data_IF_901863081854
#
_entry.id   IF_901863081854
#
_cell.length_a   1.000
_cell.length_b   1.000
_cell.length_c   1.000
_cell.angle_alpha   90.00
_cell.angle_beta   90.00
_cell.angle_gamma   90.00
#
_symmetry.space_group_name_H-M   'P 1'
#
loop_
_entity.id
_entity.type
_entity.pdbx_description
1 polymer ?
#
# COMPACT_ATOMS: atom_id res chain seq x y z
N UNK A 1 -4.00 -4.49 9.69
CA UNK A 1 -4.40 -3.88 10.39
C UNK A 1 -5.82 -3.56 10.84
N UNK A 2 -6.47 -3.71 11.54
CA UNK A 2 -7.97 -3.30 11.65
C UNK A 2 -8.68 -4.86 11.95
N UNK A 3 -7.89 -6.00 12.14
CA UNK A 3 -9.03 -7.91 11.67
C UNK A 3 -8.98 -8.28 12.89
N UNK A 4 -8.45 -7.47 13.91
CA UNK A 4 -8.41 -8.34 15.76
C UNK A 4 -7.79 -9.64 15.69
N UNK A 5 -7.10 -9.86 14.35
CA UNK A 5 -6.04 -11.63 14.32
C UNK A 5 -4.69 -11.06 15.26
N UNK A 6 -4.38 -11.83 15.40
CA UNK A 6 -2.85 -11.67 16.47
C UNK A 6 -2.02 -12.77 15.73
N UNK A 7 -0.68 -12.56 15.72
CA UNK A 7 0.68 -12.81 15.45
C UNK A 7 1.07 -13.45 16.68
N UNK A 8 2.07 -14.94 16.93
CA UNK A 8 2.78 -15.23 17.80
C UNK A 8 3.76 -15.48 17.68
N UNK A 9 4.82 -14.97 18.07
CA UNK A 9 6.30 -14.33 18.30
C UNK A 9 6.77 -14.63 19.70
N UNK A 10 7.78 -15.47 20.14
CA UNK A 10 8.41 -15.67 21.34
C UNK A 10 7.80 -16.12 22.59
N UNK A 11 6.80 -16.80 22.47
CA UNK A 11 5.37 -17.62 23.04
C UNK A 11 4.76 -16.21 23.28
N UNK A 12 4.71 -15.05 22.74
CA UNK A 12 3.65 -13.91 23.19
C UNK A 12 2.99 -13.39 21.89
N UNK A 13 1.70 -13.17 22.00
CA UNK A 13 0.10 -12.65 20.80
C UNK A 13 0.59 -11.65 21.20
N UNK A 14 1.21 -10.70 19.62
CA UNK A 14 0.52 -9.44 19.35
C UNK A 14 -0.45 -9.33 18.48
N UNK A 15 -1.15 -8.25 18.86
CA UNK A 15 -1.95 -7.13 17.77
C UNK A 15 -1.41 -6.83 16.30
N UNK A 16 -1.67 -6.41 15.23
CA UNK A 16 -1.31 -5.84 14.07
C UNK A 16 -0.80 -4.10 14.49
N UNK A 17 -1.70 -4.04 15.69
CA UNK A 17 -1.21 -2.54 16.28
C UNK A 17 -0.18 -2.71 17.06
N UNK A 18 0.21 -2.94 17.65
CA UNK A 18 1.30 -3.55 18.46
C UNK A 18 2.70 -4.12 17.62
N UNK A 19 2.50 -4.89 16.96
CA UNK A 19 3.38 -4.83 15.85
C UNK A 19 4.32 -3.13 14.98
N UNK A 20 3.05 -2.62 14.73
CA UNK A 20 3.53 -1.92 14.05
C UNK A 20 3.78 -0.50 14.84
N UNK A 21 3.52 -0.35 16.03
CA UNK A 21 4.01 0.24 17.25
C UNK A 21 5.46 0.03 17.67
N UNK A 22 6.07 -1.05 17.35
CA UNK A 22 7.19 -1.87 17.47
C UNK A 22 8.37 -0.66 16.21
N UNK A 23 7.46 -0.94 15.01
CA UNK A 23 8.21 -0.27 14.32
C UNK A 23 8.57 1.46 14.25
N UNK A 24 7.15 1.62 14.51
CA UNK A 24 7.15 3.50 14.90
C UNK A 24 7.97 3.49 16.20
N UNK A 25 7.79 3.28 17.33
CA UNK A 25 8.90 3.48 18.28
C UNK A 25 10.22 3.16 17.52
N UNK A 26 10.67 2.48 16.57
CA UNK A 26 12.28 2.14 16.15
C UNK A 26 12.46 3.58 15.60
N UNK A 27 11.51 3.89 14.93
CA UNK A 27 11.76 5.35 14.10
C UNK A 27 11.54 6.44 15.12
N UNK A 28 10.77 6.33 15.80
CA UNK A 28 11.35 7.95 16.90
C UNK A 28 12.06 7.98 17.35
N UNK A 29 12.89 6.62 17.76
CA UNK A 29 14.32 6.44 18.60
C UNK A 29 15.05 7.03 17.34
N UNK A 30 15.30 6.45 16.50
CA UNK A 30 16.16 6.93 15.36
C UNK A 30 15.98 8.69 15.14
N UNK A 31 14.79 8.86 14.76
CA UNK A 31 14.53 10.37 14.81
C UNK A 31 15.46 11.50 15.69
N UNK A 32 15.03 10.72 17.01
CA UNK A 32 15.71 11.55 18.24
C UNK A 32 17.22 11.26 18.50
N UNK A 33 17.82 10.18 17.97
CA UNK A 33 19.22 10.13 18.19
C UNK A 33 19.84 10.90 16.97
N UNK A 34 19.06 11.05 15.89
CA UNK A 34 19.20 12.78 14.78
C UNK A 34 19.46 13.65 14.94
N UNK A 35 18.21 13.95 15.69
CA UNK A 35 17.77 15.91 15.95
C UNK A 35 18.46 15.80 17.73
N UNK A 36 19.00 14.89 18.06
CA UNK A 36 19.31 15.02 19.77
C UNK A 36 18.34 16.06 20.66
N UNK A 37 16.75 15.67 20.44
CA UNK A 37 16.02 16.13 20.84
C UNK A 37 14.23 15.53 21.26
N UNK A 38 13.47 15.20 21.69
CA UNK A 38 12.40 14.26 21.66
C UNK A 38 11.50 14.83 20.65
N UNK A 39 11.25 13.47 19.85
CA UNK A 39 10.10 13.39 19.14
C UNK A 39 8.67 13.02 19.89
N UNK A 40 7.86 13.53 19.65
CA UNK A 40 6.14 13.13 20.31
C UNK A 40 4.81 13.29 19.77
N UNK A 41 5.32 14.33 18.40
CA UNK A 41 4.16 14.43 17.52
C UNK A 41 4.76 13.41 15.90
N UNK A 42 3.40 12.93 15.32
CA UNK A 42 3.68 12.49 13.79
C UNK A 42 2.66 13.00 12.94
N UNK A 43 2.95 12.62 11.72
CA UNK A 43 1.73 12.59 10.62
C UNK A 43 2.51 11.25 10.42
N UNK A 44 1.16 10.40 9.56
CA UNK A 44 1.56 8.87 9.60
C UNK A 44 0.44 8.79 8.47
N UNK A 45 1.54 8.16 7.46
CA UNK A 45 0.66 7.75 5.68
C UNK A 45 -0.04 6.64 6.16
N UNK A 46 -0.76 5.98 5.38
CA UNK A 46 -1.49 5.02 5.06
C UNK A 46 -1.81 4.93 3.75
N UNK A 47 -2.20 3.33 3.42
CA UNK A 47 -2.66 2.93 1.95
C UNK A 47 -3.95 3.90 1.83
N UNK A 48 -4.17 4.67 0.13
CA UNK A 48 -6.08 5.41 0.37
C UNK A 48 -7.16 4.81 0.02
N UNK A 49 -6.47 3.37 0.35
CA UNK A 49 -7.71 1.98 -0.06
C UNK A 49 -7.69 1.67 0.99
N UNK A 50 -7.14 1.79 2.56
CA UNK A 50 -7.42 1.85 4.09
C UNK A 50 -8.94 1.75 4.11
N UNK A 51 -9.31 0.99 5.10
CA UNK A 51 -10.84 1.25 5.65
C UNK A 51 -10.74 1.90 7.10
N UNK A 52 -11.56 2.95 7.79
CA UNK A 52 -11.86 3.37 8.96
C UNK A 52 -11.29 2.72 9.68
N UNK A 53 -11.42 0.97 10.19
CA UNK A 53 -10.69 0.17 10.88
C UNK A 53 -9.39 0.13 10.72
N UNK A 54 -8.82 0.14 9.74
CA UNK A 54 -7.56 -0.17 9.33
C UNK A 54 -6.57 1.44 9.94
N UNK A 55 -7.32 2.94 9.32
CA UNK A 55 -6.56 4.05 9.89
C UNK A 55 -6.79 4.28 11.05
N UNK A 56 -7.96 3.70 11.94
CA UNK A 56 -7.72 4.46 13.10
C UNK A 56 -6.96 2.94 14.16
N UNK A 57 -6.49 1.95 13.47
CA UNK A 57 -5.44 0.86 13.89
C UNK A 57 -4.21 1.75 13.97
N UNK A 58 -3.71 2.07 12.67
CA UNK A 58 -2.88 2.89 12.37
C UNK A 58 -2.36 4.19 13.37
N UNK A 59 -3.62 4.76 13.82
CA UNK A 59 -3.34 5.88 14.63
C UNK A 59 -2.88 5.19 16.10
N UNK A 60 -3.67 4.20 16.54
CA UNK A 60 -3.87 3.47 17.81
C UNK A 60 -2.25 2.92 17.70
N UNK A 61 -1.66 2.17 16.67
CA UNK A 61 -0.08 2.22 16.74
C UNK A 61 0.75 3.27 17.36
N UNK A 62 0.61 4.43 16.44
CA UNK A 62 1.51 5.76 17.00
C UNK A 62 1.36 5.64 18.23
N UNK A 63 -0.42 5.95 18.99
CA UNK A 63 -0.31 6.30 20.52
C UNK A 63 0.17 4.91 21.54
N UNK A 64 0.64 3.97 20.69
CA UNK A 64 1.07 2.82 22.17
C UNK A 64 2.92 3.08 21.55
N UNK A 65 3.27 3.52 20.67
CA UNK A 65 4.67 4.33 20.72
C UNK A 65 4.77 5.43 20.83
N UNK A 66 4.22 5.76 21.50
CA UNK A 66 4.39 7.32 22.72
C UNK A 66 4.23 8.53 21.66
N UNK A 67 3.69 8.51 20.73
CA UNK A 67 3.56 9.74 19.90
C UNK A 67 1.98 10.13 19.59
N UNK A 68 2.27 11.49 19.35
CA UNK A 68 0.62 11.93 19.02
C UNK A 68 0.32 12.56 17.85
N UNK A 69 -0.26 10.93 17.02
CA UNK A 69 -0.58 11.45 16.15
C UNK A 69 -2.14 12.59 15.17
N UNK A 70 -0.75 13.79 14.93
CA UNK A 70 -1.61 14.81 14.14
C UNK A 70 -2.37 14.59 13.01
N UNK A 71 -2.46 13.86 12.37
CA UNK A 71 -2.76 13.59 10.79
C UNK A 71 -2.10 12.31 10.48
N UNK A 72 -3.39 11.58 9.74
CA UNK A 72 -3.55 10.54 8.77
C UNK A 72 -3.39 10.84 7.38
N UNK A 73 -2.79 10.97 6.64
CA UNK A 73 -2.50 11.03 5.14
C UNK A 73 -2.23 9.80 4.73
N UNK A 74 -3.04 9.63 3.25
CA UNK A 74 -2.81 8.90 1.95
C UNK A 74 -1.58 8.79 1.77
N UNK A 75 -0.85 8.11 1.33
CA UNK A 75 0.10 7.96 0.71
C UNK A 75 0.27 8.45 -0.79
N UNK A 76 -0.28 8.43 -2.04
CA UNK A 76 -0.59 8.65 -2.85
C UNK A 76 -0.87 10.16 -2.92
N UNK A 77 -1.41 10.85 -1.53
CA UNK A 77 -1.52 12.20 -1.28
C UNK A 77 -0.17 12.61 -0.96
N UNK A 78 0.17 12.16 -0.43
CA UNK A 78 1.68 12.59 0.23
C UNK A 78 2.57 12.38 -0.92
N UNK A 79 2.46 12.04 -1.58
CA UNK A 79 3.45 11.35 -2.74
C UNK A 79 2.95 13.27 -3.96
N UNK A 80 1.99 13.09 -4.01
CA UNK A 80 1.44 14.62 -4.46
C UNK A 80 2.01 15.85 -4.28
N UNK A 81 1.85 16.05 -2.88
CA UNK A 81 2.20 17.26 -2.22
C UNK A 81 3.96 17.14 -2.61
N UNK A 82 4.78 16.36 -2.19
CA UNK A 82 6.23 16.15 -2.82
C UNK A 82 6.29 16.20 -3.98
N UNK A 83 6.04 15.78 -4.81
CA UNK A 83 5.89 16.49 -6.54
C UNK A 83 5.33 17.73 -6.55
N UNK A 84 4.41 18.32 -6.44
CA UNK A 84 3.65 19.53 -6.75
C UNK A 84 3.99 20.92 -5.78
N UNK A 85 4.97 20.47 -4.62
CA UNK A 85 5.56 21.37 -4.21
C UNK A 85 6.12 23.07 -4.96
N UNK A 86 7.00 22.22 -5.23
CA UNK A 86 7.41 23.63 -6.92
C UNK A 86 7.17 23.59 -7.86
N UNK A 87 5.29 23.10 -8.25
CA UNK A 87 4.76 23.14 -9.28
C UNK A 87 3.08 24.27 -8.76
N UNK A 88 3.74 24.62 -8.12
CA UNK A 88 1.90 25.53 -7.49
C UNK A 88 1.35 26.24 -8.76
N UNK A 89 2.09 27.15 -9.73
CA UNK A 89 2.03 27.86 -11.10
C UNK A 89 1.49 26.93 -11.81
N UNK A 90 1.13 25.73 -12.37
CA UNK A 90 0.77 24.91 -13.20
C UNK A 90 -0.83 23.91 -12.65
N UNK A 91 -1.51 24.44 -13.57
CA UNK A 91 -2.64 23.43 -13.27
C UNK A 91 -2.05 21.93 -14.23
N UNK A 92 -2.22 20.51 -13.38
CA UNK A 92 -2.01 19.42 -13.95
C UNK A 92 -2.65 18.51 -13.11
N UNK A 93 -3.77 17.41 -14.15
CA UNK A 93 -4.25 15.87 -13.44
C UNK A 93 -3.12 15.13 -13.72
N UNK A 94 -2.43 14.84 -12.42
CA UNK A 94 -2.02 13.66 -11.91
C UNK A 94 -2.04 12.13 -11.84
N UNK A 95 -1.74 11.26 -12.42
CA UNK A 95 -2.42 9.62 -11.63
C UNK A 95 -1.08 9.35 -11.09
N UNK A 96 -0.89 8.93 -9.59
CA UNK A 96 0.12 8.44 -8.88
C UNK A 96 -0.49 7.05 -9.13
N UNK A 97 0.19 6.39 -8.97
CA UNK A 97 0.25 4.23 -9.24
C UNK A 97 1.49 3.81 -8.22
N UNK A 98 0.62 3.49 -6.90
CA UNK A 98 1.13 3.40 -5.30
C UNK A 98 1.21 1.84 -5.75
N UNK A 99 2.58 1.29 -6.10
CA UNK A 99 2.89 -0.39 -6.02
C UNK A 99 3.89 -0.75 -4.86
N UNK A 100 3.20 -0.79 -3.47
CA UNK A 100 4.18 -0.81 -2.19
C UNK A 100 4.60 -2.55 -2.19
N UNK A 101 4.73 -3.12 -1.29
CA UNK A 101 5.11 -4.35 -1.08
C UNK A 101 4.20 -5.05 -0.10
N UNK A 102 2.75 -4.39 0.31
CA UNK A 102 1.57 -5.40 0.49
C UNK A 102 0.23 -5.02 -0.37
N UNK A 103 0.33 -3.67 -0.88
CA UNK A 103 -0.89 -2.79 -1.27
C UNK A 103 -0.53 -2.39 -2.52
N UNK A 104 -1.51 -2.42 -3.13
CA UNK A 104 -1.61 -1.55 -4.45
C UNK A 104 -2.26 -0.01 -4.45
N UNK A 105 -2.15 1.36 -4.88
CA UNK A 105 -3.44 2.14 -4.79
C UNK A 105 -2.90 3.09 -6.13
N UNK A 106 -4.13 3.21 -6.37
CA UNK A 106 -4.03 4.19 -7.77
C UNK A 106 -5.18 5.65 -7.57
N UNK A 107 -4.21 6.97 -7.40
CA UNK A 107 -5.23 7.98 -7.10
C UNK A 107 -4.74 9.44 -8.33
N UNK A 108 -6.34 9.94 -8.71
CA UNK A 108 -5.92 10.66 -9.97
C UNK A 108 -5.88 11.69 -9.29
N UNK A 109 -5.28 12.68 -9.29
CA UNK A 109 -5.20 14.24 -8.54
C UNK A 109 -4.79 15.41 -9.62
N UNK A 110 -6.20 16.76 -8.88
CA UNK A 110 -5.52 18.11 -9.67
C UNK A 110 -5.40 18.97 -8.92
N UNK A 111 -3.90 19.35 -9.55
CA UNK A 111 -2.57 20.61 -9.00
C UNK A 111 -2.85 21.66 -9.47
N UNK A 112 -3.47 22.92 -8.75
CA UNK A 112 -3.34 24.23 -9.36
C UNK A 112 -3.03 25.17 -8.42
N UNK A 113 -3.09 26.22 -8.27
CA UNK A 113 -2.76 27.30 -7.24
C UNK A 113 -2.87 27.30 -6.04
N UNK A 114 -2.15 26.27 -5.49
CA UNK A 114 -1.93 25.35 -3.86
C UNK A 114 -2.61 24.74 -3.67
N UNK A 115 -3.54 24.39 -4.58
CA UNK A 115 -4.44 23.08 -4.09
C UNK A 115 -4.41 22.02 -5.12
N UNK A 116 -4.47 20.66 -3.72
CA UNK A 116 -4.06 19.42 -3.96
C UNK A 116 -5.72 18.78 -4.34
N UNK A 117 -6.41 18.60 -5.42
CA UNK A 117 -8.00 17.89 -5.28
C UNK A 117 -7.44 16.46 -5.68
N UNK A 118 -7.48 15.81 -4.70
CA UNK A 118 -8.18 14.17 -5.27
C UNK A 118 -9.20 13.57 -5.90
N UNK A 119 -9.07 13.47 -7.34
CA UNK A 119 -10.62 13.14 -8.03
C UNK A 119 -11.15 11.66 -7.67
N UNK A 120 -10.34 10.90 -7.61
CA UNK A 120 -10.51 9.63 -7.51
C UNK A 120 -9.44 8.71 -6.85
N UNK A 121 -9.98 7.64 -5.87
CA UNK A 121 -9.11 6.66 -5.80
C UNK A 121 -9.37 5.22 -5.97
N UNK A 122 -8.54 4.48 -6.01
CA UNK A 122 -9.26 2.87 -6.07
C UNK A 122 -7.83 2.01 -5.65
N UNK A 123 -7.98 0.81 -5.60
CA UNK A 123 -6.30 -0.03 -5.43
C UNK A 123 -7.35 -1.52 -4.89
N UNK A 124 -5.86 -2.11 -4.72
CA UNK A 124 -6.19 -3.43 -3.93
C UNK A 124 -5.13 -3.80 -2.64
N UNK A 125 -5.66 -3.77 -1.40
CA UNK A 125 -5.02 -3.98 -0.12
C UNK A 125 -4.27 -5.45 0.35
N UNK A 126 -4.38 -6.41 -0.92
CA UNK A 126 -4.12 -7.27 -1.36
C UNK A 126 -2.61 -7.56 -2.34
N UNK A 127 -2.23 -6.84 -2.89
CA UNK A 127 -1.11 -6.69 -3.71
C UNK A 127 -0.32 -6.17 -3.59
N UNK A 128 1.19 -6.66 -3.99
CA UNK A 128 2.15 -5.96 -3.56
C UNK A 128 3.45 -7.29 -3.71
N UNK A 129 4.60 -6.64 -4.02
CA UNK A 129 5.83 -6.97 -3.90
C UNK A 129 6.04 -8.00 -2.99
N UNK A 130 5.30 -8.53 -2.24
CA UNK A 130 5.10 -9.75 -1.67
C UNK A 130 4.45 -11.14 -1.90
N UNK A 131 3.69 -10.61 -2.67
CA UNK A 131 2.95 -11.50 -3.69
C UNK A 131 4.08 -12.42 -4.63
N UNK A 132 4.97 -10.78 -4.89
CA UNK A 132 5.80 -11.29 -6.26
C UNK A 132 6.96 -12.43 -5.66
N UNK A 133 7.46 -12.12 -4.44
CA UNK A 133 8.21 -12.76 -3.46
C UNK A 133 7.58 -14.22 -3.54
N UNK A 134 6.41 -14.45 -3.09
CA UNK A 134 5.23 -16.08 -2.89
C UNK A 134 5.56 -16.82 -4.27
N UNK A 135 5.47 -15.67 -5.34
CA UNK A 135 5.49 -16.22 -6.63
C UNK A 135 6.92 -16.89 -7.12
N UNK A 136 7.74 -15.99 -6.73
CA UNK A 136 9.36 -16.98 -6.55
C UNK A 136 9.66 -18.22 -5.73
N UNK A 137 8.96 -17.87 -4.49
CA UNK A 137 9.18 -18.99 -3.34
C UNK A 137 8.48 -20.08 -3.97
N UNK A 138 7.34 -19.82 -4.63
CA UNK A 138 6.35 -21.51 -4.73
C UNK A 138 7.50 -21.71 -6.34
N UNK A 139 7.72 -20.84 -7.40
CA UNK A 139 8.74 -21.89 -8.47
C UNK A 139 9.82 -22.94 -7.32
N UNK A 140 10.69 -21.39 -6.53
CA UNK A 140 12.16 -22.54 -5.76
C UNK A 140 11.12 -23.79 -4.78
N UNK A 141 10.30 -23.38 -4.44
CA UNK A 141 9.58 -24.71 -4.01
C UNK A 141 9.66 -26.03 -4.75
N UNK A 142 9.00 -25.72 -5.90
CA UNK A 142 8.88 -26.68 -7.35
C UNK A 142 9.40 -27.14 -7.64
N UNK A 143 10.54 -26.49 -8.22
CA UNK A 143 11.86 -27.08 -8.79
C UNK A 143 12.51 -27.53 -7.62
N UNK A 144 12.88 -27.23 -6.29
CA UNK A 144 13.65 -28.15 -5.47
C UNK A 144 12.93 -29.88 -5.13
N UNK A 145 11.23 -29.60 -4.99
CA UNK A 145 10.33 -30.98 -5.08
C UNK A 145 10.78 -31.63 -6.04
N UNK A 146 10.86 -31.18 -7.47
CA UNK A 146 11.48 -32.45 -8.55
C UNK A 146 12.59 -32.75 -8.71
N UNK A 147 13.72 -31.91 -8.47
CA UNK A 147 15.23 -32.27 -8.12
C UNK A 147 15.05 -33.58 -6.67
N UNK A 148 14.70 -33.01 -5.84
CA UNK A 148 14.91 -33.76 -4.14
C UNK A 148 14.08 -34.20 -3.69
N UNK A 149 12.45 -34.11 -4.25
CA UNK A 149 11.89 -35.18 -3.99
C UNK A 149 11.05 -34.41 -2.38
N UNK A 150 11.57 -33.20 -2.04
CA UNK A 150 11.24 -32.78 -0.36
C UNK A 150 10.43 -31.36 -0.80
N UNK A 151 9.61 -31.28 -0.47
CA UNK A 151 9.10 -30.22 -0.17
C UNK A 151 9.21 -28.88 0.63
N UNK A 152 9.61 -28.20 0.62
CA UNK A 152 10.23 -27.43 1.59
C UNK A 152 8.98 -26.31 1.97
N UNK A 153 7.77 -26.00 1.68
CA UNK A 153 6.68 -25.39 2.39
C UNK A 153 5.96 -25.87 3.97
N UNK A 154 7.15 -27.17 3.98
CA UNK A 154 6.81 -27.91 5.60
C UNK A 154 7.59 -27.33 6.69
N UNK A 155 8.62 -26.53 6.10
CA UNK A 155 9.92 -26.31 6.94
C UNK A 155 9.52 -25.18 7.18
N UNK A 156 9.34 -24.74 8.48
CA UNK A 156 9.48 -23.00 8.76
C UNK A 156 10.55 -22.18 8.97
N UNK A 157 11.95 -22.88 8.81
CA UNK A 157 13.20 -22.30 8.28
C UNK A 157 13.56 -22.15 7.23
N UNK A 158 12.76 -23.18 6.22
CA UNK A 158 12.88 -23.08 5.12
C UNK A 158 12.11 -21.88 4.32
N UNK A 159 11.06 -22.00 4.61
CA UNK A 159 10.48 -20.81 4.12
C UNK A 159 11.11 -19.16 4.16
N UNK A 160 11.62 -19.56 6.10
CA UNK A 160 11.86 -17.54 6.23
C UNK A 160 12.77 -17.26 5.56
N UNK A 161 14.02 -18.69 4.98
CA UNK A 161 15.63 -18.38 4.21
C UNK A 161 14.76 -18.37 2.60
N UNK A 162 13.63 -18.76 2.41
CA UNK A 162 13.15 -18.81 1.18
C UNK A 162 12.33 -17.36 0.42
N UNK A 163 11.71 -16.87 1.61
CA UNK A 163 11.36 -15.59 1.50
C UNK A 163 12.65 -14.23 1.48
N UNK A 164 13.49 -14.64 2.48
CA UNK A 164 14.77 -13.76 1.99
C UNK A 164 14.98 -13.57 0.74
N UNK A 165 15.90 -14.92 0.30
CA UNK A 165 16.42 -15.26 -1.05
C UNK A 165 15.11 -14.60 -1.95
N UNK A 166 14.34 -14.84 -2.35
CA UNK A 166 13.41 -14.28 -2.97
C UNK A 166 13.30 -13.04 -3.23
N UNK A 167 12.80 -12.12 -1.54
CA UNK A 167 12.89 -11.10 -1.92
C UNK A 167 14.04 -10.04 -2.20
N UNK A 168 15.41 -10.78 -2.08
CA UNK A 168 16.96 -10.30 -3.00
C UNK A 168 16.44 -10.36 -4.63
N UNK A 169 16.18 -11.76 -4.68
CA UNK A 169 16.09 -11.60 -6.15
C UNK A 169 15.07 -11.08 -7.15
N UNK A 170 13.76 -10.50 -6.35
CA UNK A 170 12.96 -9.74 -6.81
C UNK A 170 13.73 -8.20 -7.03
N UNK A 171 14.43 -7.87 -6.16
CA UNK A 171 15.30 -6.42 -6.15
C UNK A 171 16.38 -6.47 -7.40
N UNK A 172 16.97 -7.57 -7.46
CA UNK A 172 18.43 -7.69 -8.43
C UNK A 172 17.84 -7.92 -9.64
N UNK A 173 16.65 -8.65 -9.95
CA UNK A 173 15.95 -8.80 -11.26
C UNK A 173 15.15 -7.33 -11.63
N UNK A 174 14.89 -6.04 -11.04
CA UNK A 174 15.06 -5.07 -11.14
C UNK A 174 16.30 -4.16 -12.14
N UNK A 175 17.31 -4.79 -11.42
CA UNK A 175 18.42 -4.12 -12.40
C UNK A 175 19.41 -5.30 -13.07
N UNK A 176 19.04 -6.05 -13.16
CA UNK A 176 19.95 -7.39 -13.46
C UNK A 176 18.66 -8.34 -15.25
N UNK A 177 19.44 -8.91 -15.33
CA UNK A 177 18.21 -9.72 -16.98
C UNK A 177 18.97 -11.31 -16.15
N UNK A 178 18.89 -11.92 -15.23
CA UNK A 178 19.34 -13.17 -14.33
C UNK A 178 20.00 -12.61 -13.29
N UNK A 179 20.37 -13.62 -11.99
CA UNK A 179 20.49 -13.57 -11.01
C UNK A 179 20.72 -15.02 -10.23
N UNK A 180 21.23 -15.41 -9.55
CA UNK A 180 21.35 -16.67 -8.87
C UNK A 180 21.21 -16.49 -7.39
N UNK A 181 20.37 -17.58 -7.00
CA UNK A 181 19.97 -17.99 -6.01
C UNK A 181 19.97 -19.22 -5.49
N UNK A 182 21.00 -18.66 -3.97
CA UNK A 182 21.40 -19.58 -3.30
C UNK A 182 20.82 -19.95 -1.71
N UNK A 183 20.52 -20.85 -1.79
CA UNK A 183 20.53 -21.01 -0.20
C UNK A 183 20.90 -22.55 0.74
N UNK A 184 22.10 -22.25 0.91
CA UNK A 184 22.87 -23.75 1.21
C UNK A 184 22.41 -24.19 2.28
N UNK A 185 22.16 -25.53 2.75
CA UNK A 185 21.92 -26.42 3.99
C UNK A 185 19.92 -25.80 3.75
N UNK A 186 19.78 -26.38 3.07
CA UNK A 186 18.10 -25.62 3.46
C UNK A 186 17.30 -27.07 3.68
N UNK A 187 17.79 -28.21 3.67
CA UNK A 187 16.99 -29.32 3.94
C UNK A 187 18.26 -30.53 4.12
N UNK A 188 17.32 -31.65 4.82
CA UNK A 188 18.16 -32.83 4.98
C UNK A 188 17.89 -33.78 3.77
N UNK A 189 18.46 -34.48 3.33
CA UNK A 189 18.20 -35.40 2.07
C UNK A 189 17.67 -37.03 3.35
N UNK A 190 17.39 -38.07 2.22
CA UNK A 190 17.13 -39.34 3.20
C UNK A 190 18.21 -40.09 3.76
N UNK A 191 19.89 -39.51 2.95
CA UNK A 191 20.64 -40.10 4.05
C UNK A 191 21.46 -39.29 4.70
N UNK A 192 20.66 -38.23 5.08
CA UNK A 192 21.05 -37.61 6.04
C UNK A 192 21.94 -36.63 6.12
N UNK A 193 22.63 -36.80 4.48
CA UNK A 193 23.13 -35.39 4.09
C UNK A 193 22.77 -33.92 3.58
N UNK A 194 23.60 -32.85 3.64
CA UNK A 194 22.53 -31.49 3.33
C UNK A 194 22.40 -30.96 2.19
N UNK A 195 21.32 -30.84 1.41
CA UNK A 195 20.97 -30.31 0.21
C UNK A 195 20.86 -28.64 0.38
N UNK A 196 21.18 -28.48 -0.65
CA UNK A 196 21.24 -26.82 -0.84
C UNK A 196 20.73 -26.71 -1.94
N UNK A 197 19.58 -25.05 -2.02
CA UNK A 197 19.13 -24.79 -3.18
C UNK A 197 19.72 -24.04 -4.03
N UNK A 198 20.37 -24.01 -5.27
CA UNK A 198 20.74 -23.15 -6.46
C UNK A 198 20.08 -23.38 -7.62
N UNK A 199 19.76 -21.86 -7.85
CA UNK A 199 18.43 -21.54 -9.09
C UNK A 199 19.07 -20.82 -9.53
N UNK A 200 19.31 -20.49 -10.98
CA UNK A 200 19.46 -19.41 -11.67
C UNK A 200 18.05 -18.90 -12.11
N UNK A 201 17.63 -17.76 -11.57
CA UNK A 201 16.47 -16.71 -12.46
C UNK A 201 16.62 -15.72 -13.10
N UNK A 202 15.70 -16.33 -14.39
CA UNK A 202 15.78 -15.07 -15.16
C UNK A 202 14.78 -14.34 -15.32
N UNK A 203 14.94 -12.81 -15.38
CA UNK A 203 14.12 -11.46 -15.72
C UNK A 203 13.05 -12.44 -16.51
N UNK A 204 13.10 -12.51 -17.63
CA UNK A 204 11.61 -13.01 -18.17
C UNK A 204 10.88 -13.89 -17.46
N UNK A 205 11.51 -14.98 -16.65
CA UNK A 205 10.86 -16.02 -16.13
C UNK A 205 10.26 -15.89 -14.90
N UNK A 206 10.81 -14.60 -13.93
CA UNK A 206 10.54 -13.82 -12.82
C UNK A 206 9.30 -13.21 -13.62
N UNK A 207 9.48 -12.66 -14.53
CA UNK A 207 8.34 -11.95 -15.60
C UNK A 207 7.04 -12.56 -15.64
N UNK A 208 7.19 -13.81 -15.63
CA UNK A 208 5.91 -14.61 -16.39
C UNK A 208 5.61 -15.12 -15.07
N UNK A 209 5.96 -15.26 -13.78
CA UNK A 209 5.48 -15.69 -13.07
C UNK A 209 4.50 -14.76 -11.96
N UNK A 210 5.37 -13.62 -12.13
CA UNK A 210 3.99 -12.23 -11.57
C UNK A 210 2.88 -11.39 -12.88
N UNK A 211 2.92 -12.07 -13.58
CA UNK A 211 2.14 -11.19 -14.85
C UNK A 211 0.79 -11.08 -14.75
N UNK A 212 -0.11 -11.71 -14.21
CA UNK A 212 -1.27 -11.77 -13.75
C UNK A 212 -1.55 -10.61 -12.62
N UNK A 213 -0.78 -10.99 -11.38
CA UNK A 213 -0.77 -10.05 -10.49
C UNK A 213 -0.53 -8.26 -11.13
N UNK A 214 0.62 -8.02 -11.57
CA UNK A 214 1.18 -6.94 -12.67
C UNK A 214 -0.04 -6.79 -13.41
N UNK A 215 -0.76 -7.45 -14.29
CA UNK A 215 -1.81 -6.93 -15.20
C UNK A 215 -3.09 -6.93 -14.67
N UNK A 216 -3.39 -7.00 -13.30
CA UNK A 216 -4.43 -6.99 -12.66
C UNK A 216 -4.69 -5.53 -11.97
N UNK A 217 -3.51 -4.90 -11.74
CA UNK A 217 -3.48 -3.67 -11.51
C UNK A 217 -4.24 -2.34 -12.57
N UNK A 218 -4.25 -3.15 -13.69
CA UNK A 218 -4.88 -2.06 -14.94
C UNK A 218 -6.61 -2.34 -14.58
N UNK A 219 -7.06 -3.17 -13.77
CA UNK A 219 -8.99 -2.82 -13.48
C UNK A 219 -8.97 -1.85 -12.73
N UNK A 220 -8.26 -1.21 -11.22
CA UNK A 220 -8.24 -0.32 -10.45
C UNK A 220 -7.90 0.97 -10.91
N UNK A 221 -6.69 0.63 -11.68
CA UNK A 221 -6.44 1.76 -12.93
C UNK A 221 -7.76 2.76 -14.24
N UNK A 222 -8.28 1.62 -14.59
CA UNK A 222 -9.21 1.95 -15.03
C UNK A 222 -10.50 2.30 -14.17
N UNK A 223 -10.68 2.12 -13.37
CA UNK A 223 -11.42 2.26 -12.56
C UNK A 223 -11.45 3.56 -12.01
N UNK A 224 -10.05 4.28 -11.68
CA UNK A 224 -9.97 5.44 -11.08
C UNK A 224 -10.18 6.67 -11.88
N UNK A 225 -9.59 5.93 -13.11
CA UNK A 225 -10.22 6.84 -14.29
C UNK A 225 -11.65 7.09 -14.81
N UNK A 226 -12.48 6.09 -14.76
CA UNK A 226 -13.94 6.28 -15.30
C UNK A 226 -14.78 7.24 -13.82
N UNK A 227 -13.96 6.78 -12.23
CA UNK A 227 -14.93 7.66 -11.30
C UNK A 227 -14.23 8.76 -11.63
N UNK A 228 -13.10 9.12 -11.98
CA UNK A 228 -12.52 10.78 -12.33
C UNK A 228 -13.82 11.28 -13.10
N UNK A 229 -14.00 10.32 -14.13
CA UNK A 229 -14.75 11.19 -15.49
C UNK A 229 -13.97 11.52 -16.22
N UNK A 230 -12.60 11.20 -16.23
CA UNK A 230 -10.82 11.18 -16.95
C UNK A 230 -10.81 10.26 -17.85
N UNK A 231 -10.12 10.87 -19.21
CA UNK A 231 -9.74 9.64 -19.50
C UNK A 231 -7.89 9.15 -19.77
N UNK A 232 -7.17 8.64 -20.36
CA UNK A 232 -5.98 8.64 -20.19
C UNK A 232 -5.06 9.62 -20.58
N UNK A 233 -5.88 10.62 -21.60
CA UNK A 233 -5.18 11.93 -22.50
C UNK A 233 -5.33 12.96 -21.56
N UNK A 234 -6.18 12.86 -20.72
CA UNK A 234 -6.67 14.52 -19.53
C UNK A 234 -5.39 14.15 -18.49
N UNK A 235 -4.58 12.52 -18.64
CA UNK A 235 -3.17 12.76 -17.84
C UNK A 235 -2.18 13.67 -17.90
N UNK A 236 -1.81 14.50 -17.27
CA UNK A 236 -0.71 15.04 -17.65
C UNK A 236 1.13 14.39 -17.18
N UNK A 237 0.80 13.88 -16.21
CA UNK A 237 1.81 12.95 -15.29
C UNK A 237 1.57 11.65 -14.60
N UNK A 238 2.41 10.82 -14.74
CA UNK A 238 2.43 9.57 -14.23
C UNK A 238 2.90 9.33 -12.98
N UNK A 239 2.70 9.33 -11.78
CA UNK A 239 3.85 9.54 -10.80
C UNK A 239 4.04 7.56 -10.54
N UNK A 240 5.21 7.53 -9.90
CA UNK A 240 5.32 6.09 -9.33
C UNK A 240 5.56 6.66 -7.85
N UNK A 241 5.05 5.37 -7.40
CA UNK A 241 4.88 5.20 -5.78
C UNK A 241 5.79 3.97 -5.07
N UNK A 242 6.57 3.45 -4.51
CA UNK A 242 6.43 2.08 -3.75
C UNK A 242 7.87 2.13 -4.05
N UNK A 243 8.41 0.77 -3.57
CA UNK A 243 9.53 -0.30 -5.01
C UNK A 243 9.37 -1.48 -5.57
N UNK A 244 8.21 -1.50 -5.42
CA UNK A 244 7.71 -2.34 -6.66
C UNK A 244 7.57 -2.01 -8.05
N UNK A 245 7.38 -0.69 -8.34
CA UNK A 245 7.16 0.26 -9.56
C UNK A 245 8.75 0.19 -10.26
N UNK A 246 9.90 -0.12 -9.40
CA UNK A 246 11.31 -0.50 -10.19
C UNK A 246 11.16 -1.89 -11.17
N UNK A 247 9.93 -2.71 -11.11
CA UNK A 247 10.35 -3.95 -11.93
C UNK A 247 10.07 -3.59 -13.19
N UNK A 248 10.64 -3.66 -14.13
CA UNK A 248 10.63 -3.22 -15.42
C UNK A 248 9.29 -3.86 -16.18
N UNK A 249 8.82 -4.57 -15.95
CA UNK A 249 7.59 -5.05 -16.70
C UNK A 249 6.55 -3.86 -15.99
N UNK A 250 6.28 -3.34 -14.54
CA UNK A 250 5.01 -2.47 -14.34
C UNK A 250 5.71 -1.35 -15.00
N UNK A 251 6.74 -0.89 -14.87
CA UNK A 251 7.08 0.26 -16.29
C UNK A 251 6.62 0.20 -17.51
N UNK A 252 6.59 -0.82 -18.53
CA UNK A 252 6.61 -1.09 -19.51
C UNK A 252 4.66 -1.39 -19.19
N UNK A 253 3.80 -1.66 -18.85
CA UNK A 253 3.15 -2.22 -18.84
C UNK A 253 1.89 -0.89 -18.84
N UNK A 254 2.34 0.21 -17.64
CA UNK A 254 1.76 1.38 -17.65
C UNK A 254 2.29 2.70 -18.79
N UNK A 255 3.52 2.40 -19.10
CA UNK A 255 3.53 3.23 -20.58
C UNK A 255 2.92 2.52 -21.35
N UNK A 256 2.39 1.34 -21.38
CA UNK A 256 1.62 1.01 -22.67
C UNK A 256 -0.07 1.43 -22.73
N UNK A 257 -0.59 1.09 -21.43
CA UNK A 257 -1.84 1.61 -20.91
C UNK A 257 -2.34 2.83 -21.17
N UNK A 258 -1.31 3.61 -20.42
CA UNK A 258 -1.70 4.84 -20.12
C UNK A 258 -0.69 5.92 -21.52
N UNK A 259 -0.21 5.05 -22.15
CA UNK A 259 0.34 5.84 -23.53
C UNK A 259 1.32 7.10 -23.13
N UNK A 260 1.90 7.10 -21.95
CA UNK A 260 2.76 8.39 -21.05
C UNK A 260 3.96 7.49 -20.61
N UNK A 261 5.32 7.84 -20.57
CA UNK A 261 6.38 7.67 -19.67
C UNK A 261 5.95 8.09 -18.15
N UNK A 262 5.95 7.36 -17.27
CA UNK A 262 6.14 7.08 -15.61
C UNK A 262 7.27 8.39 -15.32
N UNK A 263 6.64 9.23 -14.55
CA UNK A 263 7.73 10.21 -14.17
C UNK A 263 8.86 9.72 -13.45
N UNK A 264 10.24 10.42 -13.86
CA UNK A 264 11.17 9.97 -12.68
C UNK A 264 11.77 11.03 -11.99
N UNK A 265 11.01 11.69 -11.56
CA UNK A 265 11.17 13.05 -11.05
C UNK A 265 11.71 12.71 -9.84
N UNK A 266 10.85 12.13 -8.83
CA UNK A 266 10.82 11.54 -7.80
C UNK A 266 11.72 10.44 -7.43
N UNK A 267 11.69 10.01 -5.86
CA UNK A 267 12.23 8.39 -5.59
C UNK A 267 11.15 7.77 -5.53
N UNK A 268 10.78 7.27 -5.84
CA UNK A 268 9.41 6.25 -5.44
C UNK A 268 9.61 5.52 -4.07
N UNK A 269 10.91 5.03 -3.23
CA UNK A 269 10.99 4.91 -1.61
C UNK A 269 10.82 6.15 -1.02
N UNK A 270 10.75 7.11 -1.08
CA UNK A 270 10.95 8.56 -0.15
C UNK A 270 10.03 9.66 -0.30
N UNK A 271 9.53 9.25 -1.60
CA UNK A 271 8.46 10.41 -1.94
C UNK A 271 7.03 10.91 -0.85
N UNK A 272 6.71 9.66 -0.12
CA UNK A 272 5.58 9.51 0.39
C UNK A 272 6.28 10.22 1.76
N UNK A 273 7.15 9.64 2.51
CA UNK A 273 7.67 10.53 3.55
C UNK A 273 7.85 11.78 3.74
N UNK A 274 8.47 12.56 2.27
CA UNK A 274 9.03 13.98 1.97
C UNK A 274 7.26 14.42 2.61
N UNK A 275 6.37 14.09 1.35
CA UNK A 275 4.87 14.47 1.60
C UNK A 275 4.73 14.64 2.69
N UNK A 276 4.53 13.32 3.84
CA UNK A 276 3.98 13.64 5.49
C UNK A 276 4.72 14.69 6.14
N UNK A 277 5.60 14.97 5.43
CA UNK A 277 7.02 15.70 6.29
C UNK A 277 6.37 17.27 5.68
N UNK A 278 6.20 17.56 4.58
CA UNK A 278 5.49 18.39 4.10
C UNK A 278 4.03 18.88 4.35
N UNK A 279 3.24 18.16 5.06
CA UNK A 279 1.99 17.96 6.00
C UNK A 279 1.94 18.16 7.45
N UNK A 280 3.59 18.00 7.72
CA UNK A 280 3.77 18.27 9.01
C UNK A 280 4.01 19.69 8.96
N UNK A 281 4.65 20.33 8.13
CA UNK A 281 4.73 21.61 7.79
C UNK A 281 4.00 22.63 8.10
N UNK A 282 2.47 22.15 7.21
CA UNK A 282 1.50 22.85 6.63
C UNK A 282 0.84 22.91 8.00
N UNK A 283 1.20 21.83 9.16
CA UNK A 283 0.03 21.82 10.63
C UNK A 283 1.05 22.58 11.31
N UNK A 284 1.82 22.73 10.89
CA UNK A 284 3.00 23.76 12.09
C UNK A 284 2.68 25.33 11.79
N UNK A 285 2.35 25.62 10.46
CA UNK A 285 2.29 26.86 9.88
C UNK A 285 3.85 27.28 9.47
N UNK A 286 4.60 26.24 9.13
CA UNK A 286 5.71 26.39 8.23
C UNK A 286 5.66 26.73 6.88
N UNK A 287 4.71 25.71 6.41
CA UNK A 287 4.24 25.80 4.52
C UNK A 287 2.91 26.67 5.16
N UNK A 288 2.87 27.24 3.66
CA UNK A 288 1.61 28.14 3.86
C UNK A 288 1.33 28.19 2.57
N UNK A 289 -0.21 28.49 2.31
CA UNK A 289 -0.76 28.20 0.80
C UNK A 289 -0.63 27.03 -0.01
N UNK A 290 -1.32 25.81 1.21
CA UNK A 290 -1.18 24.25 0.52
C UNK A 290 -2.80 23.95 1.20
N UNK A 291 -3.39 24.07 0.23
CA UNK A 291 -4.89 23.15 0.78
C UNK A 291 -5.02 22.07 -0.08
N UNK A 292 -4.92 20.81 0.89
CA UNK A 292 -5.26 19.45 0.49
C UNK A 292 -6.74 19.20 0.77
N UNK A 293 -7.77 18.62 -0.48
CA UNK A 293 -9.05 18.29 -0.81
C UNK A 293 -9.04 16.49 -0.86
N UNK A 294 -9.20 15.60 -0.09
CA UNK A 294 -8.86 13.95 -0.35
C UNK A 294 -10.37 13.25 -0.37
N UNK A 295 -10.83 12.26 -0.72
CA UNK A 295 -11.99 11.34 -0.78
C UNK A 295 -11.77 10.49 0.27
N UNK A 296 -12.96 10.16 0.10
CA UNK A 296 -13.55 8.78 0.49
C UNK A 296 -12.96 7.43 0.05
N UNK A 297 -12.41 6.27 0.08
CA UNK A 297 -11.89 5.44 -0.74
C UNK A 297 -12.86 4.36 -0.91
N UNK A 298 -14.00 4.15 -0.11
CA UNK A 298 -15.19 3.05 -0.44
C UNK A 298 -16.24 4.20 0.14
N UNK A 299 -17.82 3.58 -0.60
CA UNK A 299 -18.78 3.91 0.22
C UNK A 299 -19.42 4.07 1.23
N UNK A 300 -19.78 4.70 1.94
CA UNK A 300 -20.45 4.35 3.20
C UNK A 300 -21.62 4.14 3.25
N UNK A 301 -22.15 3.46 4.52
CA UNK A 301 -23.66 3.20 4.09
C UNK A 301 -24.40 2.63 5.33
N UNK A 302 -25.53 2.01 5.77
CA UNK A 302 -26.22 1.34 6.73
C UNK A 302 -26.62 0.49 6.03
N UNK A 303 -26.37 -1.06 6.91
CA UNK A 303 -27.40 -1.89 6.71
C UNK A 303 -28.90 -1.81 6.59
N UNK A 304 -29.40 -1.83 5.91
CA UNK A 304 -30.98 -2.23 6.27
C UNK A 304 -31.92 -3.23 5.64
N UNK A 305 -33.18 -3.26 5.44
CA UNK A 305 -34.05 -4.61 6.11
C UNK A 305 -33.28 -5.47 5.00
N UNK A 306 -33.36 -7.03 5.10
CA UNK A 306 -32.91 -7.86 3.82
C UNK A 306 -31.50 -7.95 3.77
N UNK A 307 -30.56 -6.95 4.38
CA UNK A 307 -29.70 -7.69 4.23
C UNK A 307 -28.60 -6.33 3.63
N UNK A 308 -30.20 -5.52 2.80
CA UNK A 308 -29.26 -4.32 1.80
C UNK A 308 -28.41 -3.32 2.31
N UNK A 309 -27.34 -2.99 1.45
CA UNK A 309 -26.47 -1.86 1.89
C UNK A 309 -27.04 -0.62 1.22
N UNK A 310 -27.63 0.57 2.52
CA UNK A 310 -28.12 1.87 1.40
C UNK A 310 -26.98 2.49 1.88
N UNK A 311 -26.32 3.09 0.79
CA UNK A 311 -25.06 4.09 0.73
C UNK A 311 -25.29 5.72 1.16
N UNK A 312 -25.06 6.00 2.27
CA UNK A 312 -25.27 7.39 2.63
C UNK A 312 -24.21 8.10 2.01
N UNK A 313 -22.81 8.01 1.96
CA UNK A 313 -21.92 8.87 1.07
C UNK A 313 -21.02 8.17 0.14
N UNK A 314 -21.04 7.84 -0.75
CA UNK A 314 -20.29 7.48 -1.81
C UNK A 314 -19.24 8.09 -1.99
N UNK A 315 -18.40 6.63 -2.53
CA UNK A 315 -16.83 6.42 -2.57
C UNK A 315 -16.32 7.92 -3.37
N UNK A 316 -15.67 8.31 -3.44
CA UNK A 316 -14.70 9.64 -3.98
C UNK A 316 -15.33 10.82 -3.81
N UNK A 317 -15.93 10.36 -2.17
CA UNK A 317 -16.74 12.15 -1.96
C UNK A 317 -15.59 12.55 -1.02
N UNK A 318 -15.55 14.04 -1.70
CA UNK A 318 -14.08 14.89 -0.75
C UNK A 318 -14.97 14.87 0.73
N UNK A 319 -13.43 15.02 1.30
CA UNK A 319 -13.61 15.08 2.61
C UNK A 319 -12.77 16.90 3.24
N UNK A 320 -13.40 17.08 4.23
CA UNK A 320 -14.67 16.43 5.37
C UNK A 320 -16.04 16.66 4.60
N UNK A 321 -16.79 15.65 5.20
CA UNK A 321 -18.26 15.61 4.24
C UNK A 321 -18.87 14.90 5.50
N UNK A 322 -20.48 15.32 5.65
CA UNK A 322 -21.36 14.92 6.49
C UNK A 322 -22.81 14.00 5.72
N UNK A 323 -23.41 13.17 6.00
CA UNK A 323 -24.52 13.20 5.27
C UNK A 323 -25.48 12.67 6.51
N UNK A 324 -27.13 13.53 6.27
CA UNK A 324 -28.00 12.86 7.90
C UNK A 324 -28.92 11.90 6.78
N UNK A 325 -29.49 10.93 7.21
CA UNK A 325 -30.86 10.43 6.13
C UNK A 325 -31.69 9.56 7.64
N UNK A 326 -33.41 10.16 7.35
CA UNK A 326 -34.12 9.33 7.87
C UNK A 326 -34.55 7.58 7.74
N UNK A 327 -34.94 6.82 8.44
CA UNK A 327 -35.07 5.66 8.55
C UNK A 327 -35.92 5.70 9.52
N UNK A 328 -37.28 4.84 8.64
CA UNK A 328 -38.33 4.19 9.57
C UNK A 328 -37.80 2.61 10.24
N UNK A 329 -38.57 2.64 11.50
CA UNK A 329 -38.86 1.06 11.83
C UNK A 329 -39.35 -0.20 11.08
N UNK A 330 -39.13 -1.18 11.12
CA UNK A 330 -39.89 -1.90 9.95
C UNK A 330 -41.04 -2.26 10.49
N UNK A 331 -41.12 -2.27 11.69
CA UNK A 331 -42.76 -2.51 12.17
C UNK A 331 -42.83 -1.43 13.65
N UNK A 332 -44.36 -1.24 13.75
CA UNK A 332 -44.97 -0.68 14.83
C UNK A 332 -44.63 -0.93 16.18
N UNK A 333 -44.12 -0.06 17.06
CA UNK A 333 -43.73 -0.24 18.45
C UNK A 333 -42.44 -1.40 18.77
N UNK A 334 -41.54 -1.43 17.53
CA UNK A 334 -40.35 -1.94 17.20
C UNK A 334 -39.33 -1.20 18.82
N UNK A 335 -39.19 -2.08 19.33
CA UNK A 335 -38.15 -0.95 21.15
C UNK A 335 -36.83 -1.07 20.84
N UNK A 336 -36.36 -1.29 19.49
CA UNK A 336 -34.72 -1.03 19.23
C UNK A 336 -34.41 -1.43 17.73
N UNK A 337 -33.39 -1.07 17.44
CA UNK A 337 -32.62 -0.98 15.79
C UNK A 337 -30.79 -1.32 16.17
N UNK A 338 -30.63 -2.48 15.38
CA UNK A 338 -29.58 -2.25 15.26
C UNK A 338 -28.80 -1.38 13.79
N UNK A 339 -27.63 -0.56 14.59
CA UNK A 339 -26.86 -0.05 13.16
C UNK A 339 -25.64 -0.43 13.05
N UNK A 340 -25.71 -0.81 11.88
CA UNK A 340 -24.37 -1.55 11.18
C UNK A 340 -24.01 -1.11 9.80
N UNK A 341 -22.52 -0.37 10.34
CA UNK A 341 -21.97 1.02 8.98
C UNK A 341 -21.05 -0.14 8.61
N UNK A 342 -21.22 0.15 7.04
CA UNK A 342 -20.92 -0.81 6.18
C UNK A 342 -19.70 0.14 5.18
N UNK A 343 -18.40 -0.08 4.65
CA UNK A 343 -17.58 0.17 4.18
C UNK A 343 -17.58 -0.82 2.64
N UNK A 344 -17.79 -0.44 1.27
CA UNK A 344 -18.15 -0.95 0.29
C UNK A 344 -17.32 -0.48 -1.16
#
# INVERSE_FOLDING_TARGET
MGSGKKVEAEDKKYTPEEISAMILSYMKDYAEAYLGEKVDRAVITVPAYFNDSQRQATKNAGKIAGLKVERIINEPTAAALAYGLDKQDKSQTILVYDLGGGTFDVSILELGDGVFEVKSTNGNNKLGGDDFDNAIMDYLISEFKKENGIDLSKDKMAMQRLKEVSEKAKKDLSGVTSTQISAPFIAQGEDGGPLHLDVTLTRAKFEDLIRDLVESTLEPVRKALKDAKLTKDDIDKVIFVGGSTRIPMVYDLIKKELGKEPSREVNPDEVVAMGAAIQGGVLTGDVNDIVLLDVTPLSLGLETLGGVMTTLIPRNTTIPTSKKEVFSTAADNQPAVDLSLIHI
#
